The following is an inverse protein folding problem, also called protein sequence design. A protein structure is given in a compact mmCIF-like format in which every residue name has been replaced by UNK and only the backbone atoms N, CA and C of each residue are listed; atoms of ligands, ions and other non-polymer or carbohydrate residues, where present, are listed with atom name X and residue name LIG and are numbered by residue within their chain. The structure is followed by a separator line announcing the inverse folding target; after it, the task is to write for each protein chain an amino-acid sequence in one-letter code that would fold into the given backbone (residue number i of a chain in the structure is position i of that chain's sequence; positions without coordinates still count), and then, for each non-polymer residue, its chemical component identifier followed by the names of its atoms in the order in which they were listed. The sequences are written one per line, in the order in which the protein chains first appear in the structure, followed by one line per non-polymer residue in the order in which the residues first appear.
data_IF_419433934096
#
_entry.id   IF_419433934096
#
_cell.length_a   1.000
_cell.length_b   1.000
_cell.length_c   1.000
_cell.angle_alpha   90.00
_cell.angle_beta   90.00
_cell.angle_gamma   90.00
#
_symmetry.space_group_name_H-M   'P 1'
#
loop_
_entity.id
_entity.type
_entity.pdbx_description
1 polymer ?
#
# COMPACT_ATOMS: atom_id res chain seq x y z
N UNK A 1 13.38 -12.58 -36.00
CA UNK A 1 12.34 -11.25 -34.92
C UNK A 1 11.82 -12.10 -34.24
N UNK A 2 11.94 -12.06 -32.87
CA UNK A 2 11.11 -12.04 -31.65
C UNK A 2 9.81 -11.39 -31.61
N UNK A 3 8.75 -12.01 -31.29
CA UNK A 3 8.10 -11.10 -30.49
C UNK A 3 7.47 -11.24 -29.26
N UNK A 4 7.51 -10.76 -28.48
CA UNK A 4 6.92 -10.84 -26.89
C UNK A 4 6.35 -9.82 -26.45
N UNK A 5 5.37 -9.90 -25.47
CA UNK A 5 4.67 -9.03 -24.92
C UNK A 5 4.74 -9.44 -23.28
N UNK A 6 5.15 -8.50 -22.47
CA UNK A 6 5.38 -8.50 -21.06
C UNK A 6 4.53 -7.42 -20.61
N UNK A 7 3.51 -8.02 -19.39
CA UNK A 7 2.72 -7.29 -18.81
C UNK A 7 3.20 -6.67 -17.40
N UNK A 8 2.69 -5.44 -17.27
CA UNK A 8 3.75 -4.88 -16.22
C UNK A 8 2.49 -4.14 -15.08
N UNK A 9 1.59 -5.03 -15.30
CA UNK A 9 0.39 -4.53 -14.08
C UNK A 9 0.72 -3.34 -13.08
N UNK A 10 0.92 -2.09 -13.91
CA UNK A 10 1.28 -1.06 -13.98
C UNK A 10 -0.50 0.03 -12.95
N UNK A 11 0.23 0.50 -11.64
CA UNK A 11 -1.37 1.09 -11.39
C UNK A 11 -1.49 2.72 -11.87
N UNK A 12 -0.48 2.87 -12.54
CA UNK A 12 -0.34 4.45 -13.13
C UNK A 12 0.79 4.25 -14.42
N UNK A 13 0.31 4.09 -15.61
CA UNK A 13 1.29 4.13 -16.77
C UNK A 13 2.28 5.38 -16.54
N UNK A 14 1.99 6.78 -15.97
CA UNK A 14 2.53 7.87 -16.26
C UNK A 14 3.94 7.53 -15.07
N UNK A 15 3.52 7.56 -13.85
CA UNK A 15 4.22 7.29 -12.73
C UNK A 15 5.45 6.28 -13.41
N UNK A 16 5.22 5.19 -14.34
CA UNK A 16 6.51 4.52 -14.54
C UNK A 16 6.69 5.07 -15.94
N UNK A 17 6.17 5.05 -16.87
CA UNK A 17 6.83 5.88 -18.14
C UNK A 17 7.34 6.92 -17.82
N UNK A 18 6.94 7.61 -17.25
CA UNK A 18 7.45 9.30 -16.37
C UNK A 18 6.38 10.33 -17.55
N UNK A 19 6.54 11.51 -17.46
CA UNK A 19 5.80 12.46 -18.28
C UNK A 19 5.97 12.55 -19.42
N UNK A 20 5.57 12.38 -20.40
CA UNK A 20 6.11 12.29 -22.12
C UNK A 20 7.07 11.34 -22.57
N UNK A 21 6.72 10.03 -22.04
CA UNK A 21 7.42 8.81 -22.13
C UNK A 21 8.83 9.08 -22.00
N UNK A 22 9.52 9.78 -20.61
CA UNK A 22 10.80 9.93 -20.76
C UNK A 22 11.72 8.83 -20.28
N UNK A 23 10.57 7.76 -20.23
CA UNK A 23 11.81 6.71 -19.28
C UNK A 23 11.53 5.57 -20.14
N UNK A 24 10.32 5.65 -20.87
CA UNK A 24 10.26 4.74 -22.62
C UNK A 24 10.86 4.83 -23.34
N UNK A 25 11.40 6.58 -23.78
CA UNK A 25 12.62 7.08 -24.12
C UNK A 25 13.76 6.56 -24.23
N UNK A 26 13.95 6.50 -22.94
CA UNK A 26 15.01 6.34 -22.53
C UNK A 26 15.79 4.86 -22.50
N UNK A 27 14.68 4.28 -22.20
CA UNK A 27 14.58 2.70 -22.73
C UNK A 27 14.85 1.94 -24.26
N UNK A 28 14.49 2.85 -25.12
CA UNK A 28 14.57 2.90 -26.45
C UNK A 28 16.24 3.23 -26.99
N UNK A 29 16.37 4.04 -26.08
CA UNK A 29 17.59 4.38 -26.46
C UNK A 29 18.70 3.92 -26.28
N UNK A 30 18.80 2.97 -24.65
CA UNK A 30 19.85 1.77 -24.49
C UNK A 30 19.11 0.71 -25.11
N UNK A 31 18.00 0.41 -25.66
CA UNK A 31 17.97 -0.74 -26.92
C UNK A 31 17.27 -0.21 -28.13
N UNK A 32 18.18 0.15 -28.81
CA UNK A 32 17.94 0.83 -30.87
C UNK A 32 17.96 -0.56 -31.42
N UNK A 33 18.37 -1.62 -30.98
CA UNK A 33 17.83 -3.04 -32.07
C UNK A 33 16.47 -3.82 -31.05
N UNK A 34 15.35 -3.14 -30.88
CA UNK A 34 14.22 -3.58 -30.09
C UNK A 34 13.48 -2.30 -30.42
N UNK A 35 12.28 -2.94 -31.12
CA UNK A 35 11.35 -2.03 -31.54
C UNK A 35 9.83 -2.02 -29.86
N UNK A 36 10.64 -1.55 -29.27
CA UNK A 36 9.43 -1.41 -28.02
C UNK A 36 8.01 -0.39 -27.79
N UNK A 37 6.89 -1.41 -27.60
CA UNK A 37 5.96 -0.49 -28.12
C UNK A 37 4.95 -0.36 -26.12
N UNK A 38 4.40 0.65 -26.22
CA UNK A 38 3.79 0.47 -24.77
C UNK A 38 2.64 0.65 -25.28
N UNK A 39 1.17 -0.37 -24.28
CA UNK A 39 0.43 -0.46 -24.63
C UNK A 39 -0.40 -0.85 -23.55
N UNK A 40 -1.36 0.62 -23.03
CA UNK A 40 -1.99 0.13 -21.75
C UNK A 40 -0.92 -0.55 -20.22
N UNK A 41 -1.27 -1.20 -19.77
CA UNK A 41 -0.21 -2.17 -19.04
C UNK A 41 0.64 -3.03 -19.42
N UNK A 42 1.10 -3.51 -20.84
CA UNK A 42 1.99 -4.41 -21.56
C UNK A 42 2.74 -3.52 -22.35
N UNK A 43 4.40 -4.08 -22.19
CA UNK A 43 5.32 -3.58 -22.94
C UNK A 43 5.58 -4.81 -24.15
N UNK A 44 5.13 -4.59 -25.31
CA UNK A 44 5.36 -5.37 -26.55
C UNK A 44 7.32 -4.96 -26.76
N UNK A 45 7.73 -6.25 -27.46
CA UNK A 45 9.39 -6.04 -27.45
C UNK A 45 9.56 -6.94 -28.92
N UNK A 46 9.98 -6.20 -29.63
CA UNK A 46 9.71 -6.99 -31.08
C UNK A 46 11.78 -6.81 -31.36
N UNK A 47 12.16 -7.89 -31.72
CA UNK A 47 14.04 -7.68 -32.45
C UNK A 47 14.60 -9.07 -31.75
N UNK A 48 15.80 -8.62 -31.72
CA UNK A 48 16.55 -9.99 -31.53
C UNK A 48 16.67 -10.89 -30.04
N UNK A 49 16.08 -11.85 -30.32
CA UNK A 49 16.57 -12.73 -28.63
C UNK A 49 16.80 -12.54 -27.41
N UNK A 50 18.19 -11.91 -27.70
CA UNK A 50 19.35 -11.87 -26.54
C UNK A 50 19.25 -10.17 -26.53
N UNK A 51 18.51 -9.38 -26.82
CA UNK A 51 18.32 -8.11 -26.54
C UNK A 51 16.95 -7.90 -25.55
N UNK A 52 15.84 -8.75 -25.96
CA UNK A 52 14.91 -9.01 -25.00
C UNK A 52 14.99 -9.68 -24.04
N UNK A 53 15.54 -10.20 -23.91
CA UNK A 53 16.36 -11.13 -22.34
C UNK A 53 17.05 -10.22 -21.78
N UNK A 54 17.98 -9.68 -22.27
CA UNK A 54 18.37 -8.17 -21.39
C UNK A 54 17.76 -7.27 -20.52
N UNK A 55 16.32 -6.87 -21.60
CA UNK A 55 15.31 -5.62 -21.52
C UNK A 55 14.93 -6.43 -20.68
N UNK A 56 14.20 -7.52 -20.55
CA UNK A 56 13.32 -8.30 -19.81
C UNK A 56 13.79 -8.50 -18.05
N UNK A 57 15.11 -8.95 -18.32
CA UNK A 57 15.74 -9.02 -16.85
C UNK A 57 16.00 -7.18 -16.21
N UNK A 58 16.32 -6.25 -16.70
CA UNK A 58 15.95 -5.15 -16.60
C UNK A 58 14.55 -4.52 -15.95
N UNK A 59 13.78 -4.69 -16.71
CA UNK A 59 12.03 -4.65 -16.35
C UNK A 59 11.60 -4.84 -15.26
N UNK A 60 11.99 -6.38 -14.99
CA UNK A 60 11.78 -6.77 -13.42
C UNK A 60 12.12 -5.57 -12.58
N UNK A 61 13.81 -5.15 -12.85
CA UNK A 61 14.32 -4.45 -11.34
C UNK A 61 13.60 -3.27 -11.76
N UNK A 62 13.15 -2.85 -12.81
CA UNK A 62 12.17 -1.28 -12.79
C UNK A 62 10.63 -1.34 -12.25
N UNK A 63 10.19 -2.77 -12.70
CA UNK A 63 8.88 -3.15 -12.03
C UNK A 63 9.11 -2.73 -10.49
N UNK A 64 9.94 -3.43 -10.02
CA UNK A 64 10.27 -4.22 -8.29
C UNK A 64 10.57 -2.47 -7.50
N UNK A 65 11.58 -1.73 -8.54
CA UNK A 65 11.32 -0.39 -7.91
C UNK A 65 10.41 0.40 -7.67
N UNK A 66 9.18 0.00 -9.21
CA UNK A 66 8.14 0.91 -9.18
C UNK A 66 7.04 0.46 -8.13
N UNK A 67 7.18 -0.61 -7.53
CA UNK A 67 5.91 -1.07 -6.42
C UNK A 67 6.67 -1.01 -5.44
N UNK A 68 7.85 -0.04 -4.86
CA UNK A 68 8.35 -0.32 -3.64
C UNK A 68 7.97 0.68 -3.17
N UNK A 69 8.61 2.44 -4.72
CA UNK A 69 8.55 3.66 -4.06
C UNK A 69 7.21 4.37 -4.73
N UNK A 70 6.16 3.59 -5.83
CA UNK A 70 4.91 4.64 -6.42
C UNK A 70 5.56 4.90 -7.07
N UNK A 71 6.66 5.68 -7.76
CA UNK A 71 7.40 6.32 -9.26
C UNK A 71 8.44 5.75 -9.47
N UNK A 72 8.95 6.04 -10.69
CA UNK A 72 10.26 5.70 -11.15
C UNK A 72 10.70 6.80 -12.08
N UNK A 73 11.62 7.52 -11.28
CA UNK A 73 12.31 8.89 -11.66
C UNK A 73 13.35 8.54 -13.15
N UNK A 74 13.26 9.76 -13.58
CA UNK A 74 14.22 9.67 -14.75
C UNK A 74 15.80 9.41 -14.83
N UNK A 75 16.46 9.59 -13.34
CA UNK A 75 17.93 9.33 -12.98
C UNK A 75 17.78 7.89 -12.12
N UNK A 76 16.46 7.50 -11.62
CA UNK A 76 16.26 6.22 -11.45
C UNK A 76 16.53 5.08 -12.27
N UNK A 77 15.82 5.65 -13.29
CA UNK A 77 15.73 4.70 -14.34
C UNK A 77 16.64 4.28 -15.38
N UNK A 78 17.50 6.11 -15.52
CA UNK A 78 19.10 5.89 -16.28
C UNK A 78 20.20 4.65 -15.44
N UNK A 79 19.91 4.74 -13.88
CA UNK A 79 20.96 4.18 -13.09
C UNK A 79 20.39 2.91 -13.17
N UNK A 80 19.18 2.20 -13.04
CA UNK A 80 18.80 0.76 -13.33
C UNK A 80 18.90 0.35 -14.60
N UNK A 81 18.48 1.19 -15.51
CA UNK A 81 19.00 0.30 -16.88
C UNK A 81 20.52 0.53 -17.05
N UNK A 82 21.61 0.98 -16.61
CA UNK A 82 22.91 1.12 -16.44
C UNK A 82 23.54 0.13 -15.65
N UNK A 83 23.39 -0.14 -14.63
CA UNK A 83 23.76 -1.24 -13.64
C UNK A 83 24.18 -1.99 -14.01
N UNK A 84 24.79 -3.23 -13.85
CA UNK A 84 25.35 -4.90 -14.06
C UNK A 84 25.26 -5.55 -13.40
N UNK A 85 24.02 -5.18 -12.15
CA UNK A 85 24.16 -6.57 -11.21
C UNK A 85 24.35 -6.17 -9.79
N UNK A 86 24.84 -4.89 -9.32
CA UNK A 86 24.90 -4.16 -8.30
C UNK A 86 24.59 -3.05 -8.61
N UNK A 87 23.08 -2.82 -8.23
CA UNK A 87 22.47 -1.60 -8.07
C UNK A 87 22.52 -1.27 -6.51
N UNK A 88 22.88 -0.15 -6.40
CA UNK A 88 22.57 0.62 -5.37
C UNK A 88 21.65 0.64 -4.90
N UNK A 89 21.47 0.26 -3.82
CA UNK A 89 19.96 -0.10 -3.31
C UNK A 89 19.96 1.61 -2.67
N UNK A 90 18.52 1.23 -3.49
CA UNK A 90 18.22 2.90 -3.30
C UNK A 90 17.68 2.44 -1.73
N UNK A 91 17.88 3.02 -0.86
CA UNK A 91 18.18 2.40 0.33
C UNK A 91 16.76 3.43 0.72
N UNK A 92 15.88 2.56 1.20
CA UNK A 92 14.79 3.25 1.74
C UNK A 92 15.34 4.09 2.93
N UNK A 93 14.64 4.70 3.31
CA UNK A 93 15.31 5.97 4.19
C UNK A 93 14.64 5.41 5.53
N UNK A 94 15.20 4.65 6.72
CA UNK A 94 14.91 4.30 7.89
C UNK A 94 13.68 5.09 8.41
N UNK A 95 13.94 6.00 8.25
CA UNK A 95 12.49 7.16 8.87
C UNK A 95 11.47 6.90 7.91
N UNK A 96 11.01 6.45 6.62
CA UNK A 96 9.83 5.85 5.16
C UNK A 96 9.37 4.61 6.01
N UNK A 97 8.42 4.96 6.30
CA UNK A 97 7.27 3.77 6.65
C UNK A 97 6.65 3.45 5.56
N UNK A 98 6.18 3.84 4.62
CA UNK A 98 5.63 3.72 3.51
C UNK A 98 5.46 4.27 2.19
N UNK A 99 6.19 4.13 1.12
CA UNK A 99 5.73 5.18 -0.38
C UNK A 99 4.56 4.72 -0.81
N UNK A 100 3.74 5.73 -1.29
CA UNK A 100 2.70 5.32 -1.32
C UNK A 100 2.34 5.71 -2.74
N UNK A 101 0.95 5.76 -3.28
CA UNK A 101 0.48 6.35 -4.45
C UNK A 101 1.58 7.64 -4.92
N UNK A 102 1.78 7.76 -5.96
CA UNK A 102 2.19 8.67 -6.80
C UNK A 102 3.62 8.99 -6.24
N UNK A 103 4.35 8.63 -5.31
CA UNK A 103 5.75 8.59 -4.77
C UNK A 103 5.53 9.28 -3.25
N UNK A 104 4.31 9.38 -3.02
CA UNK A 104 3.92 10.15 -1.41
C UNK A 104 4.39 9.12 -0.50
N UNK A 105 5.54 10.25 0.31
CA UNK A 105 6.13 9.60 1.56
C UNK A 105 5.75 9.86 2.67
N UNK A 106 5.32 8.76 3.22
CA UNK A 106 4.94 8.66 4.45
C UNK A 106 6.01 8.45 5.89
N UNK A 107 5.92 9.54 6.69
CA UNK A 107 6.82 9.05 7.74
C UNK A 107 6.38 9.62 8.81
N UNK A 108 6.82 9.21 9.92
CA UNK A 108 7.10 9.71 11.20
C UNK A 108 7.29 11.26 11.08
N UNK A 109 6.81 12.18 11.50
CA UNK A 109 6.71 13.69 11.88
C UNK A 109 6.83 14.20 13.04
N UNK A 110 6.37 13.98 14.02
CA UNK A 110 6.67 14.26 15.39
C UNK A 110 7.08 13.22 16.49
N UNK A 111 7.70 13.37 17.75
CA UNK A 111 8.03 12.83 18.88
C UNK A 111 7.36 11.48 19.05
N UNK A 112 6.08 11.46 18.84
CA UNK A 112 4.87 10.45 19.51
C UNK A 112 4.72 9.85 18.39
N UNK A 113 5.05 10.16 17.01
CA UNK A 113 4.75 8.99 16.04
C UNK A 113 5.79 8.26 15.99
N UNK A 114 6.85 8.92 16.45
CA UNK A 114 8.15 8.31 16.09
C UNK A 114 8.14 7.28 17.42
N UNK A 115 7.37 7.53 18.44
CA UNK A 115 7.43 6.96 19.69
C UNK A 115 6.40 5.58 19.45
N UNK A 116 5.42 5.98 18.75
CA UNK A 116 4.40 4.46 17.95
C UNK A 116 5.17 3.66 17.43
N UNK A 117 5.58 4.40 15.86
CA UNK A 117 6.75 3.16 15.27
C UNK A 117 7.76 2.65 16.44
N UNK A 118 8.16 3.11 17.09
CA UNK A 118 9.65 2.68 17.80
C UNK A 118 8.54 0.98 18.63
N UNK A 119 7.47 2.00 19.36
CA UNK A 119 6.60 0.57 20.39
C UNK A 119 6.00 -0.01 19.27
N UNK A 120 5.68 0.10 18.07
CA UNK A 120 5.02 -1.21 17.36
C UNK A 120 6.02 -2.15 17.17
N UNK A 121 7.18 -2.23 16.99
CA UNK A 121 8.07 -2.94 16.55
C UNK A 121 8.60 -3.70 17.55
N UNK A 122 8.16 -3.36 18.62
CA UNK A 122 9.16 -4.10 20.12
C UNK A 122 7.47 -4.90 20.94
N UNK A 123 6.27 -4.64 20.55
CA UNK A 123 5.32 -4.54 21.51
C UNK A 123 4.20 -5.56 20.24
N UNK A 124 3.81 -6.58 20.47
CA UNK A 124 2.42 -7.34 20.37
C UNK A 124 1.42 -6.41 20.05
N UNK A 125 0.96 -5.53 21.48
CA UNK A 125 -0.31 -4.61 21.73
C UNK A 125 0.23 -3.34 21.56
N UNK A 126 -0.03 -2.40 20.98
CA UNK A 126 0.27 -0.93 21.11
C UNK A 126 -1.25 -0.17 21.68
N UNK A 127 -1.44 0.70 22.93
CA UNK A 127 -2.03 1.14 23.06
C UNK A 127 -2.13 3.07 22.52
N UNK A 128 -2.23 3.72 21.34
CA UNK A 128 -1.51 4.98 20.79
C UNK A 128 -3.00 6.17 21.57
N UNK A 129 -2.61 6.56 22.56
CA UNK A 129 -3.64 7.61 23.44
C UNK A 129 -3.18 9.23 22.89
N UNK A 130 -3.90 10.01 22.86
CA UNK A 130 -3.53 11.32 22.54
C UNK A 130 -4.90 11.83 21.62
N UNK A 131 -4.70 13.70 21.55
CA UNK A 131 -5.64 14.74 21.32
C UNK A 131 -5.76 13.86 19.56
N UNK A 132 -7.32 14.21 19.10
CA UNK A 132 -7.58 14.25 17.25
C UNK A 132 -6.71 14.91 16.49
N UNK A 133 -5.98 15.05 15.39
CA UNK A 133 -5.15 15.49 14.27
C UNK A 133 -3.85 14.96 14.92
N UNK A 134 -3.58 14.49 15.73
CA UNK A 134 -2.03 13.76 15.72
C UNK A 134 -1.63 12.85 15.09
N UNK A 135 -2.58 12.10 14.13
CA UNK A 135 -1.78 11.62 13.04
C UNK A 135 -1.53 10.16 13.66
N UNK A 136 -1.98 9.67 15.05
CA UNK A 136 -2.17 8.24 15.46
C UNK A 136 -2.30 7.01 14.31
N UNK A 137 -3.73 7.78 13.85
CA UNK A 137 -4.26 6.36 12.90
C UNK A 137 -3.75 6.76 11.53
N UNK A 138 -3.46 7.58 11.53
CA UNK A 138 -2.75 7.66 9.81
C UNK A 138 -1.21 6.88 10.04
N UNK A 139 -0.40 7.17 10.72
CA UNK A 139 0.79 6.41 11.42
C UNK A 139 0.54 4.86 11.82
N UNK A 140 -0.51 4.32 12.23
CA UNK A 140 -1.09 3.05 11.99
C UNK A 140 -1.28 2.62 10.90
N UNK A 141 -2.14 2.84 10.10
CA UNK A 141 -2.38 2.31 8.90
C UNK A 141 -0.85 2.74 8.08
N UNK A 142 -0.03 3.55 8.25
CA UNK A 142 1.31 3.40 7.49
C UNK A 142 1.68 1.95 7.79
N UNK A 143 2.07 1.78 9.00
CA UNK A 143 2.28 0.37 9.87
C UNK A 143 1.79 -0.76 9.24
N UNK A 144 0.63 -0.97 9.17
CA UNK A 144 -0.05 -2.22 8.72
C UNK A 144 0.56 -2.39 6.75
N UNK A 145 0.14 -0.84 6.24
CA UNK A 145 0.44 -1.48 4.67
C UNK A 145 2.21 -1.60 4.70
N UNK A 146 3.02 -1.32 5.65
CA UNK A 146 4.40 -1.61 5.53
C UNK A 146 4.73 -2.74 5.85
N UNK A 147 3.74 -3.68 6.75
CA UNK A 147 4.13 -4.98 7.06
C UNK A 147 3.49 -5.96 6.07
N UNK A 148 2.19 -5.13 5.49
CA UNK A 148 1.88 -6.29 4.55
C UNK A 148 2.60 -6.17 3.28
N UNK A 149 3.02 -5.57 3.04
CA UNK A 149 4.10 -4.99 1.67
C UNK A 149 4.84 -5.81 1.71
N UNK A 150 6.05 -5.91 3.14
CA UNK A 150 6.87 -6.49 3.38
C UNK A 150 6.53 -7.74 3.96
N UNK A 151 5.09 -8.18 4.02
CA UNK A 151 4.70 -9.64 3.90
C UNK A 151 5.21 -10.32 5.35
N UNK A 152 5.21 -9.37 6.06
CA UNK A 152 5.01 -9.76 7.76
C UNK A 152 4.41 -10.45 8.26
N UNK A 153 2.67 -9.70 7.62
CA UNK A 153 1.52 -10.17 7.72
C UNK A 153 0.84 -10.42 6.33
N UNK A 154 -0.02 -11.08 6.49
CA UNK A 154 -0.91 -11.68 5.12
C UNK A 154 -2.29 -10.82 5.52
N UNK A 155 -2.78 -10.32 6.53
CA UNK A 155 -3.96 -9.07 6.72
C UNK A 155 -3.89 -8.34 7.08
N UNK A 156 -4.90 -7.16 6.85
CA UNK A 156 -4.89 -5.99 7.61
C UNK A 156 -6.58 -6.08 8.17
N UNK A 157 -6.61 -5.65 9.42
CA UNK A 157 -8.08 -5.29 9.52
C UNK A 157 -8.21 -4.18 10.38
N UNK A 158 -8.57 -3.25 9.64
CA UNK A 158 -9.21 -2.07 10.24
C UNK A 158 -10.64 -1.84 11.15
N UNK A 159 -10.59 -1.72 11.87
CA UNK A 159 -12.14 -1.17 12.25
C UNK A 159 -12.47 -0.36 13.63
N UNK A 160 -13.48 0.05 13.68
CA UNK A 160 -14.18 0.93 14.53
C UNK A 160 -15.27 0.76 15.44
N UNK A 161 -15.31 1.08 16.68
CA UNK A 161 -16.48 1.31 17.10
C UNK A 161 -18.16 1.79 16.64
N UNK A 162 -19.17 1.23 16.26
CA UNK A 162 -20.13 1.85 16.04
C UNK A 162 -20.58 3.05 16.95
N UNK A 163 -20.87 4.46 16.28
CA UNK A 163 -21.28 5.87 17.20
C UNK A 163 -22.34 5.62 17.47
N UNK A 164 -23.50 5.49 18.40
CA UNK A 164 -24.33 6.23 17.96
C UNK A 164 -24.55 7.43 17.86
N UNK A 165 -24.35 8.49 16.82
CA UNK A 165 -24.53 9.66 16.55
C UNK A 165 -26.21 10.21 16.55
N UNK A 166 -26.52 10.18 17.94
CA UNK A 166 -28.11 10.49 18.26
C UNK A 166 -28.70 9.62 17.33
N UNK A 167 -28.71 9.14 16.25
CA UNK A 167 -29.33 8.38 15.50
C UNK A 167 -29.10 7.15 15.37
N UNK A 168 -29.83 5.83 15.70
CA UNK A 168 -29.31 4.73 16.04
C UNK A 168 -29.30 4.33 14.35
N UNK A 169 -28.48 3.76 13.86
CA UNK A 169 -28.22 2.94 12.66
C UNK A 169 -28.87 2.58 11.79
N UNK A 170 -30.31 2.17 12.18
CA UNK A 170 -31.24 1.73 11.54
C UNK A 170 -31.76 2.87 10.81
N UNK A 171 -31.93 3.95 11.23
CA UNK A 171 -32.54 5.43 10.57
C UNK A 171 -31.86 5.91 9.05
N UNK A 172 -30.79 5.83 8.97
CA UNK A 172 -30.60 5.87 7.61
C UNK A 172 -31.07 4.77 6.57
N UNK A 173 -31.18 6.13 5.25
CA UNK A 173 -31.84 5.00 4.10
C UNK A 173 -30.56 4.15 3.52
N UNK A 174 -30.84 3.04 2.90
CA UNK A 174 -29.87 1.98 2.29
C UNK A 174 -29.72 1.12 2.73
N UNK A 175 -28.78 -0.11 2.24
CA UNK A 175 -28.18 -1.32 2.94
C UNK A 175 -27.45 -0.78 3.90
N UNK A 176 -27.08 -2.05 4.62
CA UNK A 176 -26.00 -1.61 6.07
C UNK A 176 -24.93 -1.00 5.90
N UNK A 177 -24.51 -1.10 4.40
CA UNK A 177 -22.59 -0.98 4.28
C UNK A 177 -22.99 0.40 3.93
N UNK A 178 -24.13 0.78 3.00
CA UNK A 178 -24.46 2.13 2.98
C UNK A 178 -24.06 3.47 3.91
N UNK A 179 -24.94 2.43 4.99
CA UNK A 179 -24.75 3.06 6.27
C UNK A 179 -23.73 3.28 7.16
N UNK A 180 -22.92 2.43 6.80
CA UNK A 180 -21.51 2.55 8.04
C UNK A 180 -20.86 3.17 7.41
N UNK A 181 -20.60 2.59 5.99
CA UNK A 181 -19.17 3.51 4.97
C UNK A 181 -18.73 5.07 5.79
N UNK A 182 -19.75 5.94 6.20
CA UNK A 182 -18.77 7.17 6.46
C UNK A 182 -18.46 7.33 6.77
N UNK A 183 -18.59 6.58 8.11
CA UNK A 183 -17.40 6.16 9.52
C UNK A 183 -16.55 5.47 9.59
N UNK A 184 -16.50 4.68 8.61
CA UNK A 184 -15.05 3.91 8.11
C UNK A 184 -14.15 4.59 6.97
N UNK A 185 -15.11 5.39 6.21
CA UNK A 185 -14.07 6.49 5.15
C UNK A 185 -12.68 6.93 5.31
N UNK A 186 -12.73 7.68 6.69
CA UNK A 186 -11.06 7.77 6.77
C UNK A 186 -10.20 6.70 6.83
N UNK A 187 -11.01 5.97 7.32
CA UNK A 187 -9.47 4.74 7.14
C UNK A 187 -9.70 4.58 5.60
N UNK A 188 -10.45 4.14 5.44
CA UNK A 188 -10.31 3.73 3.33
C UNK A 188 -9.65 5.25 2.71
N UNK A 189 -9.48 6.39 3.06
CA UNK A 189 -9.05 7.32 2.96
C UNK A 189 -7.64 7.26 2.65
N UNK A 190 -6.67 7.48 4.14
CA UNK A 190 -5.30 6.74 4.45
C UNK A 190 -5.07 5.52 3.50
N UNK A 191 -5.97 4.37 3.60
CA UNK A 191 -5.06 3.02 2.61
C UNK A 191 -5.24 3.69 1.17
N UNK A 192 -5.93 4.48 0.55
CA UNK A 192 -5.86 4.98 -0.83
C UNK A 192 -4.69 6.32 -0.94
N UNK A 193 -4.40 6.73 0.05
CA UNK A 193 -3.09 7.69 -0.30
C UNK A 193 -1.86 6.47 -0.30
N UNK A 194 -2.32 4.96 0.28
CA UNK A 194 -0.34 4.13 0.25
C UNK A 194 -0.27 3.36 -0.29
N UNK A 195 -1.86 2.72 -1.34
CA UNK A 195 -1.97 1.55 -1.90
C UNK A 195 -3.08 1.88 -2.86
N UNK A 196 -2.51 1.60 -4.30
CA UNK A 196 -3.34 2.34 -5.79
C UNK A 196 -4.38 1.53 -5.59
N UNK A 197 -5.57 2.70 -6.37
CA UNK A 197 -6.69 2.21 -5.66
C UNK A 197 -7.18 0.60 -6.63
N UNK A 198 -6.52 0.35 -7.48
CA UNK A 198 -7.02 -1.45 -8.42
C UNK A 198 -6.80 -1.99 -7.25
N UNK A 199 -5.41 -2.08 -6.92
CA UNK A 199 -4.79 -2.88 -6.06
C UNK A 199 -5.43 -3.24 -4.52
N UNK A 200 -5.86 -1.67 -4.15
CA UNK A 200 -6.44 -1.97 -2.92
C UNK A 200 -8.26 -2.26 -2.65
N UNK A 201 -8.97 -2.24 -4.17
CA UNK A 201 -10.14 -2.95 -4.42
C UNK A 201 -9.44 -4.34 -4.47
N UNK A 202 -8.71 -5.20 -5.02
CA UNK A 202 -8.42 -6.92 -5.31
C UNK A 202 -7.82 -7.02 -3.87
N UNK A 203 -7.48 -6.36 -2.64
CA UNK A 203 -7.50 -6.65 -1.34
C UNK A 203 -8.60 -6.34 -0.58
N UNK A 204 -9.17 -5.84 -0.78
CA UNK A 204 -10.63 -5.57 -0.37
C UNK A 204 -11.47 -6.93 -0.81
N UNK A 205 -12.21 -6.87 -1.80
CA UNK A 205 -12.14 -8.01 -2.50
C UNK A 205 -12.03 -9.12 -2.06
N UNK A 206 -10.92 -9.60 -2.02
CA UNK A 206 -10.15 -10.83 -1.37
C UNK A 206 -10.18 -10.73 -0.30
N UNK A 207 -10.15 -10.12 0.76
CA UNK A 207 -10.27 -9.86 2.13
C UNK A 207 -8.65 -9.99 2.41
N UNK A 208 -7.98 -9.61 1.91
CA UNK A 208 -6.54 -9.49 2.51
C UNK A 208 -6.56 -7.98 3.15
N UNK A 209 -7.59 -6.91 3.01
CA UNK A 209 -7.80 -5.69 3.81
C UNK A 209 -9.50 -5.89 4.12
N UNK A 210 -9.80 -5.48 5.68
CA UNK A 210 -10.76 -5.60 6.00
C UNK A 210 -10.86 -4.38 6.68
N UNK A 211 -12.04 -3.72 6.14
CA UNK A 211 -12.74 -2.17 6.90
C UNK A 211 -14.14 -2.44 7.18
N UNK A 212 -14.09 -3.14 8.84
CA UNK A 212 -15.42 -3.27 8.95
C UNK A 212 -15.68 -2.82 10.66
N UNK A 213 -16.87 -2.41 11.33
CA UNK A 213 -17.33 -2.10 12.20
C UNK A 213 -16.90 -3.22 13.47
N UNK A 214 -16.62 -3.12 14.98
CA UNK A 214 -16.06 -3.61 15.75
C UNK A 214 -16.96 -4.89 15.94
N UNK A 215 -18.53 -4.99 16.03
CA UNK A 215 -19.37 -5.98 16.39
C UNK A 215 -18.90 -7.15 15.44
N UNK A 216 -18.29 -7.32 14.26
CA UNK A 216 -17.82 -7.82 12.97
C UNK A 216 -16.80 -9.01 13.74
N UNK A 217 -16.01 -8.46 14.91
CA UNK A 217 -14.91 -9.43 15.35
C UNK A 217 -15.15 -10.34 16.38
N UNK A 218 -16.63 -10.16 16.57
CA UNK A 218 -16.77 -11.28 17.64
C UNK A 218 -16.95 -12.64 16.61
N UNK A 219 -16.39 -13.84 17.89
CA UNK A 219 -15.58 -15.38 17.13
C UNK A 219 -14.91 -15.08 16.02
N UNK A 220 -13.82 -14.56 16.17
CA UNK A 220 -12.87 -14.44 14.63
C UNK A 220 -11.91 -14.87 15.83
N UNK A 221 -10.98 -15.77 15.11
CA UNK A 221 -9.40 -15.97 15.27
C UNK A 221 -8.68 -14.90 14.34
N UNK A 222 -7.90 -13.79 14.72
CA UNK A 222 -6.88 -12.66 13.71
C UNK A 222 -5.77 -13.15 13.75
N UNK A 223 -5.56 -14.24 13.26
CA UNK A 223 -4.18 -14.68 12.93
C UNK A 223 -3.06 -14.16 11.74
N UNK A 224 -1.74 -13.89 11.98
CA UNK A 224 -1.06 -13.25 10.66
C UNK A 224 -1.57 -11.90 10.02
N UNK A 225 -2.11 -11.35 11.23
CA UNK A 225 -2.92 -9.93 10.42
C UNK A 225 -2.61 -8.99 11.54
N UNK A 226 -2.51 -7.69 10.83
CA UNK A 226 -2.37 -6.09 11.93
C UNK A 226 -3.63 -5.74 11.99
N UNK A 227 -4.10 -5.54 13.10
CA UNK A 227 -5.18 -5.25 13.33
C UNK A 227 -5.19 -3.93 14.09
N UNK A 228 -6.38 -3.05 13.59
CA UNK A 228 -6.16 -1.66 14.20
C UNK A 228 -7.75 -1.30 14.80
N UNK A 229 -8.08 -0.89 16.35
CA UNK A 229 -9.03 -0.67 16.73
C UNK A 229 -9.02 1.24 16.57
N UNK A 230 -9.60 1.52 15.68
CA UNK A 230 -9.68 3.31 15.74
C UNK A 230 -10.89 3.94 16.42
N UNK A 231 -10.53 4.71 17.23
CA UNK A 231 -11.73 5.13 18.02
C UNK A 231 -11.68 4.68 19.68
N UNK A 232 -10.70 3.90 19.81
CA UNK A 232 -11.22 2.96 20.60
C UNK A 232 -11.72 3.53 21.95
N UNK A 233 -11.80 4.70 22.37
CA UNK A 233 -12.47 5.80 23.45
C UNK A 233 -14.41 5.30 23.19
N UNK A 234 -14.72 4.90 22.04
CA UNK A 234 -15.96 4.76 21.74
C UNK A 234 -16.47 3.66 22.26
N UNK A 235 -15.64 2.49 22.56
CA UNK A 235 -15.96 1.36 22.90
C UNK A 235 -16.34 1.24 24.13
N UNK A 236 -17.40 -0.09 24.41
CA UNK A 236 -16.98 -0.52 25.88
C UNK A 236 -16.06 -1.43 26.52
N UNK A 237 -15.94 -1.59 28.02
CA UNK A 237 -15.02 -2.20 28.54
C UNK A 237 -15.10 -3.61 27.91
N UNK A 238 -16.31 -3.95 27.65
CA UNK A 238 -16.89 -5.72 27.33
C UNK A 238 -16.49 -5.69 25.94
N UNK A 239 -16.55 -4.60 25.13
CA UNK A 239 -16.14 -5.04 23.51
C UNK A 239 -14.29 -4.92 23.33
N UNK A 240 -14.05 -4.22 24.35
CA UNK A 240 -12.16 -4.10 24.10
C UNK A 240 -12.08 -5.59 24.78
N UNK A 241 -12.50 -5.74 25.69
CA UNK A 241 -12.10 -7.14 25.98
C UNK A 241 -12.60 -8.10 25.03
N UNK A 242 -13.34 -8.46 24.54
CA UNK A 242 -13.86 -8.85 22.92
C UNK A 242 -13.30 -9.09 22.08
N UNK A 243 -12.31 -7.68 21.83
CA UNK A 243 -11.64 -7.33 20.80
C UNK A 243 -10.66 -7.53 21.03
N UNK A 244 -9.65 -7.69 22.28
CA UNK A 244 -8.15 -8.24 22.64
C UNK A 244 -8.43 -9.63 22.98
N UNK A 245 -9.22 -10.29 23.08
CA UNK A 245 -9.12 -12.02 23.24
C UNK A 245 -9.16 -12.45 21.59
N UNK A 246 -9.23 -11.97 20.67
CA UNK A 246 -8.90 -12.07 19.05
C UNK A 246 -7.59 -12.34 18.62
N UNK A 247 -6.93 -11.57 19.08
CA UNK A 247 -5.28 -11.55 18.89
C UNK A 247 -5.13 -12.93 19.32
N UNK A 248 -4.64 -13.39 18.10
CA UNK A 248 -3.85 -15.01 18.52
C UNK A 248 -2.63 -15.44 17.22
#
# INVERSE_FOLDING_TARGET
MKEVSIPLELSNPVDFFGVNDVNLKLIRKKYPGLKVISRGNALKLIGEPVQIDALNKKLVQLIAHYETFGRLSQDEAKELLSSNGESKSYSKSDDVLVYGTSGLVVKSRSANQEMLVKSSEKNDIVFAIGPAGTGKTYTAVALAVRALKNKEVRKIVLTRPAVEAGESLGFLPGDLKEKIDPYLRPLYDALYDMIPGEKLNHFIETHVIEVAPLAFMRGRTLDNAFVILDEAQNATENQLKMFLTRMG
#
